data_IF_376994274221
#
_entry.id   IF_376994274221
#
_cell.length_a   1.000
_cell.length_b   1.000
_cell.length_c   1.000
_cell.angle_alpha   90.00
_cell.angle_beta   90.00
_cell.angle_gamma   90.00
#
_symmetry.space_group_name_H-M   'P 1'
#
loop_
_entity.id
_entity.type
_entity.pdbx_description
1 polymer ?
#
# COMPACT_ATOMS: atom_id res chain seq x y z
N UNK A 1 -2.39 7.90 36.17
CA UNK A 1 -1.80 7.66 34.96
C UNK A 1 -1.73 8.63 34.23
N UNK A 2 -0.99 9.53 34.23
CA UNK A 2 -0.63 11.14 33.33
C UNK A 2 -0.80 9.76 31.38
N UNK A 3 -1.48 10.59 31.06
CA UNK A 3 -1.94 9.36 29.52
C UNK A 3 -0.59 9.92 29.00
N UNK A 4 0.12 8.93 28.46
CA UNK A 4 1.59 8.89 27.70
C UNK A 4 0.88 8.61 26.26
N UNK A 5 1.25 9.98 25.09
CA UNK A 5 0.12 9.52 24.02
C UNK A 5 1.34 8.71 23.50
N UNK A 6 0.83 7.93 22.33
CA UNK A 6 1.59 6.84 21.69
C UNK A 6 1.93 7.96 20.59
N UNK A 7 3.63 7.68 20.95
CA UNK A 7 4.77 8.01 20.01
C UNK A 7 4.28 7.11 18.39
N UNK A 8 4.22 7.88 17.32
CA UNK A 8 4.15 7.45 15.62
C UNK A 8 5.30 7.72 15.20
N UNK A 9 5.70 7.26 14.19
CA UNK A 9 6.51 7.65 13.04
C UNK A 9 5.89 7.36 11.62
N UNK A 10 6.10 8.55 10.90
CA UNK A 10 5.08 8.54 9.49
C UNK A 10 6.14 8.47 8.67
N UNK A 11 5.84 7.83 7.24
CA UNK A 11 6.47 8.13 6.00
C UNK A 11 5.78 9.33 4.87
N UNK A 12 6.34 10.06 4.44
CA UNK A 12 5.73 10.61 3.26
C UNK A 12 6.35 11.64 2.68
N UNK A 13 5.63 11.72 1.31
CA UNK A 13 6.82 13.09 -0.14
C UNK A 13 5.91 14.30 0.78
N UNK A 14 7.09 15.11 0.27
CA UNK A 14 6.77 16.65 0.08
C UNK A 14 7.31 16.91 -1.25
N UNK A 15 6.85 18.02 -1.77
CA UNK A 15 7.06 18.44 -3.03
C UNK A 15 8.59 19.53 -3.00
N UNK A 16 9.42 19.33 -3.65
CA UNK A 16 11.03 19.96 -3.50
C UNK A 16 11.22 20.96 -4.53
N UNK A 17 12.24 21.88 -3.89
CA UNK A 17 12.30 23.70 -4.53
C UNK A 17 13.52 23.21 -5.23
N UNK A 18 13.39 23.28 -6.42
CA UNK A 18 12.71 24.31 -7.20
C UNK A 18 11.85 23.07 -8.07
N UNK A 19 12.19 21.97 -8.01
CA UNK A 19 11.16 21.11 -8.80
C UNK A 19 11.53 19.25 -8.02
N UNK A 20 10.73 18.15 -8.17
CA UNK A 20 10.81 17.00 -7.37
C UNK A 20 10.22 16.90 -6.70
N UNK A 21 10.49 15.55 -5.80
CA UNK A 21 9.50 15.17 -4.61
C UNK A 21 10.56 14.19 -3.54
N UNK A 22 11.02 14.93 -2.06
CA UNK A 22 11.61 14.68 -1.29
C UNK A 22 10.71 13.61 -0.45
N UNK A 23 11.23 12.49 0.07
CA UNK A 23 10.73 11.44 0.72
C UNK A 23 11.41 12.06 2.09
N UNK A 24 10.27 11.89 3.09
CA UNK A 24 10.69 12.63 4.80
C UNK A 24 10.01 11.53 5.72
N UNK A 25 11.00 11.12 6.79
CA UNK A 25 10.78 10.59 7.51
C UNK A 25 10.23 11.72 8.75
N UNK A 26 9.26 11.24 9.63
CA UNK A 26 8.89 12.32 10.31
C UNK A 26 8.35 11.55 11.81
N UNK A 27 8.98 11.98 12.98
CA UNK A 27 8.45 11.43 14.50
C UNK A 27 7.64 12.46 14.98
N UNK A 28 6.81 11.67 15.54
CA UNK A 28 6.14 12.50 16.93
C UNK A 28 6.39 13.32 17.68
N UNK A 29 7.72 13.50 17.92
CA UNK A 29 8.32 14.68 18.62
C UNK A 29 8.59 16.20 17.65
N UNK A 30 8.22 15.83 16.55
CA UNK A 30 8.19 16.97 15.54
C UNK A 30 9.60 16.58 14.59
N UNK A 31 10.67 15.89 14.93
CA UNK A 31 11.50 15.77 14.18
C UNK A 31 11.60 15.11 12.14
N UNK A 32 11.60 15.75 11.70
CA UNK A 32 11.79 15.72 10.02
C UNK A 32 13.27 15.40 9.24
N UNK A 33 13.20 14.14 8.99
CA UNK A 33 14.36 13.66 8.16
C UNK A 33 14.22 13.44 6.82
N UNK A 34 14.67 14.23 6.08
CA UNK A 34 14.87 13.87 4.46
C UNK A 34 15.42 12.67 4.73
N UNK A 35 14.81 11.61 3.57
CA UNK A 35 15.61 10.32 3.09
C UNK A 35 16.25 10.30 1.49
N UNK A 36 15.69 10.99 0.79
CA UNK A 36 15.59 10.99 -0.93
C UNK A 36 14.99 12.11 -1.35
N UNK A 37 15.65 12.55 -2.27
CA UNK A 37 14.99 13.98 -3.39
C UNK A 37 15.24 13.12 -4.38
N UNK A 38 13.63 12.92 -5.56
CA UNK A 38 13.92 12.65 -7.28
C UNK A 38 13.33 13.81 -8.20
N UNK A 39 13.82 14.00 -9.10
CA UNK A 39 13.21 14.78 -9.82
C UNK A 39 11.46 14.20 -10.57
N UNK A 40 11.04 13.99 -9.83
CA UNK A 40 9.60 13.91 -10.93
C UNK A 40 8.40 13.89 -9.56
N UNK A 41 7.03 13.97 -10.06
CA UNK A 41 6.03 14.38 -8.81
C UNK A 41 5.79 13.61 -8.07
N UNK A 42 5.15 14.16 -7.12
CA UNK A 42 5.04 12.88 -5.48
C UNK A 42 4.00 11.93 -6.29
N UNK A 43 3.18 12.07 -6.81
CA UNK A 43 1.74 10.93 -7.03
C UNK A 43 2.46 10.03 -8.01
N UNK A 44 3.75 10.06 -8.74
CA UNK A 44 4.31 9.13 -9.45
C UNK A 44 4.91 8.44 -8.55
N UNK A 45 5.34 8.33 -7.64
CA UNK A 45 6.77 8.09 -6.15
C UNK A 45 6.12 6.62 -5.75
N UNK A 46 6.17 5.97 -5.50
CA UNK A 46 6.16 4.64 -4.53
C UNK A 46 7.45 4.27 -3.92
N UNK A 47 7.36 4.59 -2.82
CA UNK A 47 8.44 3.74 -1.52
C UNK A 47 8.50 2.01 -1.10
N UNK A 48 9.56 1.36 -0.94
CA UNK A 48 9.79 0.38 -0.57
C UNK A 48 10.32 0.58 0.77
N UNK A 49 9.86 0.01 1.63
CA UNK A 49 11.07 -0.19 3.43
C UNK A 49 11.69 -1.81 3.44
N UNK A 50 13.15 -1.26 3.45
CA UNK A 50 13.92 -2.90 3.91
C UNK A 50 13.67 -2.85 5.13
N UNK A 51 13.24 -4.38 5.66
CA UNK A 51 13.17 -5.13 6.77
C UNK A 51 13.13 -4.49 8.07
N UNK A 52 14.71 -4.11 8.46
CA UNK A 52 15.02 -3.30 9.11
C UNK A 52 14.49 -1.73 9.48
N UNK A 53 14.05 -1.22 8.28
CA UNK A 53 14.11 0.21 8.30
C UNK A 53 15.06 0.72 8.19
N UNK A 54 16.34 0.39 7.70
CA UNK A 54 17.09 1.77 7.69
C UNK A 54 18.12 2.01 5.52
N UNK A 55 17.06 0.94 5.21
CA UNK A 55 17.41 1.34 3.79
C UNK A 55 15.84 1.28 2.58
N UNK A 56 15.46 1.83 1.73
CA UNK A 56 14.77 2.28 0.87
C UNK A 56 14.52 2.21 -0.57
N UNK A 57 13.62 1.60 -1.26
CA UNK A 57 13.55 2.17 -2.28
C UNK A 57 12.59 3.08 -2.56
N UNK A 58 13.18 4.01 -3.78
CA UNK A 58 12.11 4.72 -4.39
C UNK A 58 12.29 4.45 -5.36
N UNK A 59 10.33 4.84 -6.26
CA UNK A 59 10.41 4.21 -7.84
C UNK A 59 9.76 5.22 -8.19
N UNK A 60 9.56 5.80 -8.86
CA UNK A 60 9.03 6.82 -9.84
C UNK A 60 8.78 5.64 -11.32
N UNK A 61 7.07 5.62 -11.14
CA UNK A 61 6.58 4.96 -12.45
C UNK A 61 6.60 5.27 -13.73
N UNK A 62 7.32 6.45 -14.07
CA UNK A 62 7.31 6.80 -15.37
C UNK A 62 5.76 7.39 -15.92
N UNK A 63 5.47 8.02 -16.47
CA UNK A 63 4.34 8.46 -17.58
C UNK A 63 4.03 8.02 -18.47
N UNK A 64 4.84 6.84 -19.11
CA UNK A 64 4.78 6.65 -20.77
C UNK A 64 5.38 7.71 -21.63
N UNK A 65 6.03 8.69 -21.34
CA UNK A 65 7.25 9.09 -22.17
C UNK A 65 8.69 8.66 -21.11
N UNK A 66 8.80 9.02 -20.28
CA UNK A 66 9.39 8.42 -19.64
C UNK A 66 9.23 7.20 -18.82
N UNK A 67 10.28 6.01 -18.64
CA UNK A 67 10.54 4.96 -18.65
C UNK A 67 10.29 4.87 -16.97
N UNK A 68 9.74 3.81 -16.41
CA UNK A 68 10.44 3.71 -15.05
C UNK A 68 11.29 3.79 -14.40
N UNK A 69 11.59 4.00 -13.26
CA UNK A 69 12.89 4.60 -12.57
C UNK A 69 12.98 4.62 -11.31
N UNK A 70 14.15 3.70 -10.59
CA UNK A 70 14.05 3.08 -9.31
C UNK A 70 15.70 3.74 -8.61
N UNK A 71 15.51 4.13 -7.39
CA UNK A 71 17.05 4.17 -6.51
C UNK A 71 16.92 2.84 -4.99
N UNK A 72 18.07 2.90 -4.82
CA UNK A 72 18.03 1.93 -3.28
C UNK A 72 19.03 3.40 -2.17
N UNK A 73 17.81 3.54 -1.48
CA UNK A 73 18.71 4.76 -0.52
C UNK A 73 18.98 3.88 0.62
N UNK A 74 19.91 4.63 1.11
CA UNK A 74 20.47 4.02 2.59
C UNK A 74 19.94 5.38 3.30
N UNK A 75 19.46 5.26 4.36
CA UNK A 75 18.19 6.03 5.66
C UNK A 75 19.55 6.95 6.36
N UNK A 76 20.49 6.49 6.56
CA UNK A 76 21.92 6.95 7.39
C UNK A 76 22.70 7.91 7.21
N UNK A 77 23.21 7.50 6.06
CA UNK A 77 23.99 8.47 5.23
C UNK A 77 23.20 9.16 4.35
N UNK A 78 22.02 8.89 4.08
CA UNK A 78 21.43 9.43 3.10
C UNK A 78 21.71 9.33 1.31
N UNK A 79 22.84 8.10 1.32
CA UNK A 79 23.15 8.35 -0.26
C UNK A 79 22.25 7.25 -1.23
N UNK A 80 22.05 7.65 -2.15
CA UNK A 80 21.05 7.11 -3.34
C UNK A 80 21.96 6.20 -4.45
N UNK A 81 21.55 5.21 -4.48
CA UNK A 81 21.95 4.37 -5.88
C UNK A 81 21.17 3.64 -6.82
N UNK A 82 21.35 4.58 -8.18
CA UNK A 82 20.93 4.05 -9.27
C UNK A 82 20.41 2.33 -9.39
N UNK A 83 19.01 1.98 -9.30
CA UNK A 83 18.53 0.32 -9.43
C UNK A 83 18.38 0.54 -10.76
N UNK A 84 18.81 -0.39 -11.93
CA UNK A 84 18.22 -0.61 -13.11
C UNK A 84 17.25 -1.83 -12.81
N UNK A 85 16.03 -1.58 -13.74
CA UNK A 85 15.02 -2.83 -13.25
C UNK A 85 15.07 -4.01 -14.36
N UNK A 86 14.79 -5.02 -14.16
CA UNK A 86 14.98 -6.01 -15.07
C UNK A 86 14.25 -5.71 -16.31
N UNK A 87 14.92 -6.27 -17.79
CA UNK A 87 14.71 -5.69 -18.68
C UNK A 87 13.30 -6.80 -19.19
N UNK A 88 13.24 -7.57 -19.18
CA UNK A 88 11.92 -8.34 -19.54
C UNK A 88 10.93 -7.70 -18.42
N UNK A 89 10.11 -7.77 -19.51
CA UNK A 89 8.12 -7.13 -18.84
C UNK A 89 8.51 -5.57 -18.06
N UNK A 90 7.38 -5.91 -17.41
CA UNK A 90 6.95 -4.21 -17.05
C UNK A 90 6.85 -4.59 -15.12
N UNK A 91 8.00 -3.54 -14.57
CA UNK A 91 8.22 -3.94 -12.87
C UNK A 91 6.57 -3.43 -12.51
N UNK A 92 5.77 -4.20 -12.03
CA UNK A 92 4.75 -4.01 -11.35
C UNK A 92 5.12 -3.66 -10.09
N UNK A 93 5.64 -4.09 -9.56
CA UNK A 93 6.09 -3.97 -7.82
C UNK A 93 7.37 -4.03 -7.87
N UNK A 94 8.21 -3.58 -6.61
CA UNK A 94 9.84 -3.47 -6.05
C UNK A 94 9.56 -3.15 -4.62
N UNK A 95 10.62 -4.21 -3.73
CA UNK A 95 10.32 -4.35 -2.34
C UNK A 95 11.31 -4.99 -2.50
N UNK A 96 11.45 -5.61 -0.66
CA UNK A 96 12.74 -6.06 -0.11
C UNK A 96 12.35 -7.25 0.57
N UNK A 97 12.54 -8.63 0.19
CA UNK A 97 12.38 -9.84 1.12
C UNK A 97 12.84 -10.11 2.45
N UNK A 98 12.68 -10.55 3.30
CA UNK A 98 12.82 -10.41 4.76
C UNK A 98 13.91 -10.78 5.22
N UNK A 99 14.93 -11.17 4.43
CA UNK A 99 16.25 -11.20 4.55
C UNK A 99 16.44 -9.90 4.05
N UNK A 100 16.30 -8.84 3.45
CA UNK A 100 16.30 -7.19 3.23
C UNK A 100 17.13 -7.74 1.64
N UNK A 101 17.07 -8.30 0.67
CA UNK A 101 17.41 -8.49 -0.85
C UNK A 101 16.27 -7.51 -1.05
N UNK A 102 16.82 -7.23 -2.72
CA UNK A 102 15.78 -6.40 -3.55
C UNK A 102 15.15 -7.50 -4.34
N UNK A 103 13.96 -7.16 -4.42
CA UNK A 103 12.94 -8.15 -5.28
C UNK A 103 12.09 -7.41 -6.38
N UNK A 104 11.52 -7.77 -7.30
CA UNK A 104 11.09 -7.07 -8.46
C UNK A 104 10.20 -8.02 -8.87
N UNK A 105 9.01 -7.68 -8.76
CA UNK A 105 7.75 -8.63 -9.55
C UNK A 105 7.22 -7.85 -11.13
N UNK A 106 6.78 -8.92 -12.04
CA UNK A 106 7.34 -8.36 -13.18
C UNK A 106 6.17 -9.20 -14.53
N UNK A 107 5.49 -8.32 -14.24
CA UNK A 107 4.38 -8.63 -15.88
C UNK A 107 5.40 -8.66 -17.07
N UNK A 108 4.43 -9.76 -17.77
CA UNK A 108 4.99 -10.24 -18.94
C UNK A 108 3.71 -10.62 -19.85
N UNK A 109 3.41 -9.45 -20.91
CA UNK A 109 2.51 -9.84 -21.64
C UNK A 109 2.42 -9.77 -23.09
N UNK A 110 3.62 -9.33 -23.45
CA UNK A 110 3.95 -9.10 -24.55
C UNK A 110 4.69 -10.47 -24.94
N UNK A 111 4.87 -11.13 -26.36
CA UNK A 111 5.62 -11.86 -27.20
C UNK A 111 5.75 -13.27 -26.11
N UNK A 112 4.43 -13.45 -26.25
CA UNK A 112 3.77 -14.56 -25.47
C UNK A 112 3.25 -15.34 -26.26
N UNK A 113 3.86 -16.50 -27.22
CA UNK A 113 2.95 -17.41 -28.22
C UNK A 113 2.07 -18.09 -27.34
N UNK A 114 0.96 -18.35 -27.86
CA UNK A 114 0.21 -19.31 -27.15
C UNK A 114 0.63 -20.68 -27.75
N UNK A 115 0.72 -21.78 -27.06
CA UNK A 115 0.41 -22.77 -27.90
C UNK A 115 -0.62 -23.83 -27.09
N UNK A 116 -1.14 -24.92 -27.89
CA UNK A 116 -1.78 -25.95 -27.20
C UNK A 116 -1.07 -27.26 -27.27
N UNK A 117 -1.39 -27.79 -26.31
CA UNK A 117 -1.72 -29.51 -26.19
C UNK A 117 -3.05 -29.90 -25.32
N UNK A 118 -3.42 -30.75 -25.90
CA UNK A 118 -4.28 -32.26 -25.02
C UNK A 118 -5.80 -30.60 -24.66
N UNK A 119 -5.87 -29.70 -25.50
CA UNK A 119 -7.39 -28.55 -25.14
C UNK A 119 -6.47 -27.42 -24.29
N UNK A 120 -5.61 -27.92 -23.83
CA UNK A 120 -5.41 -26.94 -22.98
C UNK A 120 -4.30 -25.63 -23.34
N UNK A 121 -4.60 -24.62 -23.51
CA UNK A 121 -3.51 -23.15 -23.83
C UNK A 121 -2.41 -23.37 -23.03
N UNK A 122 -1.33 -22.79 -23.12
CA UNK A 122 -0.24 -22.77 -22.27
C UNK A 122 1.17 -22.01 -23.07
N UNK A 123 1.64 -21.45 -22.46
CA UNK A 123 3.27 -20.44 -23.03
C UNK A 123 4.01 -21.40 -22.31
N UNK A 124 5.13 -21.09 -23.70
CA UNK A 124 6.64 -21.61 -23.33
C UNK A 124 7.57 -20.57 -23.01
N UNK A 125 8.07 -20.78 -21.71
CA UNK A 125 9.11 -20.05 -21.46
C UNK A 125 10.15 -20.77 -20.53
N UNK A 126 11.65 -20.34 -20.82
CA UNK A 126 12.35 -21.29 -20.51
C UNK A 126 12.36 -22.63 -20.53
N UNK A 127 12.04 -23.13 -21.75
CA UNK A 127 12.29 -24.56 -21.78
C UNK A 127 10.56 -25.18 -21.18
N UNK A 128 10.29 -24.63 -20.27
CA UNK A 128 8.55 -24.55 -19.52
C UNK A 128 7.50 -24.23 -20.00
N UNK A 129 6.35 -24.79 -19.47
CA UNK A 129 5.13 -25.09 -20.16
C UNK A 129 4.70 -24.58 -18.91
N UNK A 130 3.62 -23.44 -19.25
CA UNK A 130 2.69 -22.98 -18.31
C UNK A 130 1.59 -22.72 -19.05
N UNK A 131 0.95 -23.30 -17.98
CA UNK A 131 -1.03 -23.61 -18.25
C UNK A 131 -1.65 -22.34 -17.93
N UNK A 132 -2.27 -21.69 -18.97
CA UNK A 132 -3.24 -20.42 -19.13
C UNK A 132 -4.41 -21.25 -17.79
N UNK A 133 -4.83 -19.78 -16.64
CA UNK A 133 -6.35 -20.26 -16.64
C UNK A 133 -7.49 -20.11 -17.30
N UNK A 134 -8.41 -20.83 -17.16
CA UNK A 134 -9.48 -20.60 -17.77
C UNK A 134 -10.73 -20.06 -17.27
N UNK A 135 -10.30 -18.42 -17.10
CA UNK A 135 -11.38 -17.46 -17.23
C UNK A 135 -10.78 -16.69 -17.90
N UNK A 136 -12.14 -15.58 -18.07
CA UNK A 136 -12.22 -14.22 -18.83
C UNK A 136 -10.53 -13.20 -18.59
N UNK A 137 -10.20 -12.23 -19.24
CA UNK A 137 -8.78 -11.35 -19.19
C UNK A 137 -7.91 -11.91 -19.83
N UNK A 138 -6.59 -11.04 -19.89
CA UNK A 138 -5.29 -11.08 -20.57
C UNK A 138 -4.52 -11.92 -20.16
N UNK A 139 -4.13 -13.26 -20.40
CA UNK A 139 -2.76 -13.95 -20.03
C UNK A 139 -1.90 -13.53 -19.89
N UNK A 140 -1.29 -13.52 -18.99
CA UNK A 140 0.26 -13.15 -19.15
C UNK A 140 1.23 -14.55 -18.06
N UNK A 141 2.40 -13.97 -18.29
CA UNK A 141 3.48 -14.66 -16.84
C UNK A 141 3.77 -13.35 -16.32
N UNK A 142 3.73 -13.99 -15.15
CA UNK A 142 4.12 -13.04 -13.94
C UNK A 142 5.52 -13.74 -13.45
N UNK A 143 6.62 -12.76 -13.66
CA UNK A 143 7.53 -13.16 -12.67
C UNK A 143 8.40 -12.81 -11.63
N UNK A 144 9.01 -13.14 -10.41
CA UNK A 144 9.75 -13.11 -9.89
C UNK A 144 11.52 -12.93 -9.68
N UNK A 145 12.32 -11.61 -9.37
CA UNK A 145 13.61 -11.66 -9.73
C UNK A 145 13.86 -11.41 -8.76
N UNK A 146 15.36 -11.21 -7.96
CA UNK A 146 15.61 -11.30 -6.90
C UNK A 146 17.30 -10.34 -7.72
N UNK A 147 17.96 -9.26 -6.88
CA UNK A 147 18.70 -8.47 -7.29
C UNK A 147 19.89 -8.87 -6.45
N UNK A 148 20.78 -9.83 -6.99
CA UNK A 148 22.17 -10.21 -6.00
C UNK A 148 23.10 -9.69 -7.26
N UNK A 149 24.40 -9.48 -6.72
CA UNK A 149 25.72 -8.85 -6.85
C UNK A 149 25.59 -8.24 -8.30
N UNK A 150 24.77 -7.53 -8.07
CA UNK A 150 24.69 -6.47 -9.22
C UNK A 150 23.82 -6.57 -10.48
N UNK A 151 23.31 -7.96 -10.31
CA UNK A 151 22.52 -8.68 -11.59
C UNK A 151 20.80 -8.93 -11.12
N UNK A 152 19.85 -9.21 -12.40
CA UNK A 152 18.38 -10.13 -11.76
C UNK A 152 18.50 -11.30 -11.77
N UNK A 153 18.36 -12.08 -10.99
CA UNK A 153 18.34 -13.30 -10.91
C UNK A 153 17.16 -14.04 -11.12
N UNK A 154 16.46 -14.65 -11.69
CA UNK A 154 15.09 -15.04 -11.80
C UNK A 154 14.83 -16.05 -10.59
N UNK A 155 14.15 -16.03 -10.16
CA UNK A 155 12.84 -16.86 -8.82
C UNK A 155 12.47 -18.09 -9.20
N UNK A 156 10.92 -16.77 -9.55
CA UNK A 156 9.40 -17.96 -10.03
C UNK A 156 8.78 -17.44 -11.18
N UNK A 157 8.24 -18.14 -11.80
CA UNK A 157 7.28 -17.63 -12.61
C UNK A 157 5.85 -18.55 -13.00
N UNK A 158 4.88 -17.98 -12.86
CA UNK A 158 3.30 -18.21 -13.30
C UNK A 158 2.75 -17.76 -13.77
N UNK A 159 2.14 -18.19 -14.79
CA UNK A 159 1.37 -18.42 -15.88
C UNK A 159 -0.59 -17.67 -14.56
N UNK A 160 -1.11 -16.46 -15.17
CA UNK A 160 -2.05 -15.39 -14.41
C UNK A 160 -2.79 -14.92 -15.35
N UNK A 161 -3.88 -14.02 -14.74
CA UNK A 161 -4.69 -13.06 -15.63
C UNK A 161 -4.25 -11.70 -15.30
N UNK A 162 -4.86 -10.95 -16.18
CA UNK A 162 -4.34 -9.35 -15.93
C UNK A 162 -5.48 -8.62 -16.86
N UNK A 163 -5.90 -7.11 -16.33
CA UNK A 163 -7.03 -6.64 -17.64
C UNK A 163 -8.40 -6.74 -17.33
N UNK A 164 -8.30 -7.42 -16.01
CA UNK A 164 -9.62 -7.54 -15.18
C UNK A 164 -9.91 -7.41 -14.15
N UNK A 165 -11.13 -7.19 -13.41
CA UNK A 165 -11.37 -6.93 -11.85
C UNK A 165 -10.95 -8.48 -11.11
N UNK A 166 -10.34 -8.28 -10.33
CA UNK A 166 -9.65 -9.10 -9.04
C UNK A 166 -8.57 -10.31 -10.19
N UNK A 167 -8.58 -9.56 -10.95
CA UNK A 167 -6.85 -10.81 -11.59
C UNK A 167 -5.82 -10.25 -10.83
N UNK A 168 -5.02 -11.32 -10.42
CA UNK A 168 -4.52 -11.35 -9.39
C UNK A 168 -2.66 -11.18 -9.81
N UNK A 169 -2.74 -11.03 -11.23
CA UNK A 169 -2.00 -10.66 -11.51
C UNK A 169 -0.24 -11.31 -11.19
N UNK A 170 0.41 -10.63 -10.68
CA UNK A 170 2.02 -10.54 -10.24
C UNK A 170 1.54 -10.76 -8.56
N UNK A 171 0.41 -10.61 -7.93
CA UNK A 171 0.45 -11.08 -6.53
C UNK A 171 0.25 -12.71 -6.53
N UNK A 172 0.17 -13.43 -7.89
CA UNK A 172 -0.09 -14.86 -7.99
C UNK A 172 0.95 -15.67 -7.68
N UNK A 173 2.32 -14.91 -7.54
CA UNK A 173 3.44 -15.43 -7.10
C UNK A 173 3.64 -15.11 -5.73
N UNK A 174 4.15 -16.72 -4.98
CA UNK A 174 4.03 -16.65 -3.80
C UNK A 174 5.35 -15.76 -3.24
N UNK A 175 6.03 -15.48 -4.21
CA UNK A 175 7.29 -14.04 -3.79
C UNK A 175 6.75 -12.95 -3.21
N UNK A 176 5.52 -12.51 -3.49
CA UNK A 176 4.83 -11.47 -3.49
C UNK A 176 4.20 -11.42 -2.02
N UNK A 177 4.09 -12.59 -1.70
CA UNK A 177 3.12 -12.72 -0.24
C UNK A 177 4.55 -12.16 0.47
N UNK A 178 5.78 -12.26 0.30
CA UNK A 178 6.71 -12.44 1.34
C UNK A 178 7.72 -10.98 1.39
N UNK A 179 7.21 -9.94 0.52
CA UNK A 179 7.42 -8.91 0.17
C UNK A 179 7.34 -8.29 1.74
N UNK A 180 8.15 -7.20 1.97
CA UNK A 180 7.78 -6.35 3.07
C UNK A 180 7.13 -4.94 2.87
N UNK A 181 6.68 -4.46 3.91
CA UNK A 181 5.79 -3.07 3.74
C UNK A 181 6.52 -2.32 2.49
N UNK A 182 5.56 -1.93 1.84
CA UNK A 182 5.45 -1.00 0.72
C UNK A 182 4.67 -0.74 0.41
N UNK A 183 4.24 0.65 -0.58
CA UNK A 183 3.27 1.49 -1.07
C UNK A 183 2.75 1.06 -2.52
N UNK A 184 3.33 -0.44 -2.91
CA UNK A 184 3.39 -1.29 -4.17
C UNK A 184 2.11 -2.28 -3.84
N UNK A 185 2.15 -3.02 -2.36
CA UNK A 185 1.67 -4.05 -2.12
C UNK A 185 1.20 -3.71 -1.24
N UNK A 186 -0.33 -4.91 -0.48
CA UNK A 186 -1.22 -4.83 0.60
C UNK A 186 -0.64 -4.02 1.59
N UNK A 187 -1.45 -3.37 2.27
CA UNK A 187 -0.88 -2.36 3.14
C UNK A 187 -1.75 -2.85 4.44
N UNK A 188 -0.24 -3.63 5.03
CA UNK A 188 -0.83 -4.02 6.74
C UNK A 188 -1.14 -3.45 7.82
N UNK A 189 -1.35 -1.72 7.68
CA UNK A 189 -2.24 -0.77 8.32
C UNK A 189 -3.31 -0.38 8.00
N UNK A 190 -3.76 -0.69 6.49
CA UNK A 190 -5.11 -0.67 6.26
C UNK A 190 -6.30 -1.45 6.63
N UNK A 191 -7.12 -0.35 7.01
CA UNK A 191 -8.70 -1.09 7.51
C UNK A 191 -9.29 -2.19 6.70
N UNK A 192 -10.18 -2.86 7.41
CA UNK A 192 -10.87 -3.81 6.65
C UNK A 192 -12.40 -2.83 6.29
N UNK A 193 -12.71 -2.71 5.22
CA UNK A 193 -13.54 -2.05 4.74
C UNK A 193 -15.27 -3.29 4.64
N UNK A 194 -16.19 -2.81 5.12
CA UNK A 194 -17.53 -3.94 5.59
C UNK A 194 -18.52 -2.80 4.70
N UNK A 195 -19.18 -3.72 3.76
CA UNK A 195 -20.64 -2.55 3.32
C UNK A 195 -21.37 -2.62 4.24
N UNK A 196 -21.98 -1.31 4.20
CA UNK A 196 -23.38 -1.78 4.96
C UNK A 196 -24.70 -1.63 3.99
N UNK A 197 -25.03 -3.03 3.54
CA UNK A 197 -25.70 -3.29 2.98
C UNK A 197 -27.09 -2.34 3.21
N UNK A 198 -28.02 -2.23 1.68
CA UNK A 198 -29.56 -1.73 2.17
C UNK A 198 -30.13 -2.59 3.32
N UNK A 199 -31.17 -1.27 4.16
CA UNK A 199 -31.84 -1.45 5.36
C UNK A 199 -31.12 -2.05 6.79
N UNK A 200 -29.46 -1.60 6.36
CA UNK A 200 -28.53 -1.79 7.70
C UNK A 200 -28.93 -0.08 8.46
N UNK A 201 -29.10 -1.16 9.78
CA UNK A 201 -29.63 0.36 11.30
C UNK A 201 -28.24 1.55 11.31
N UNK A 202 -27.00 1.43 10.84
CA UNK A 202 -26.00 1.79 11.18
C UNK A 202 -26.00 2.79 10.04
N UNK A 203 -26.35 2.12 8.60
CA UNK A 203 -26.15 3.09 7.46
C UNK A 203 -27.57 4.03 8.08
N UNK A 204 -28.59 4.07 7.97
CA UNK A 204 -29.98 4.29 8.55
C UNK A 204 -29.08 5.83 9.58
N UNK A 205 -28.95 5.53 10.52
CA UNK A 205 -28.47 6.39 11.73
C UNK A 205 -27.28 7.62 11.28
N UNK A 206 -26.50 7.10 9.78
CA UNK A 206 -25.47 7.61 9.26
C UNK A 206 -26.25 8.81 8.42
N UNK A 207 -27.20 8.34 7.56
CA UNK A 207 -28.21 9.13 6.63
C UNK A 207 -28.73 10.20 7.69
N UNK A 208 -29.40 9.84 9.25
CA UNK A 208 -30.41 10.45 9.67
C UNK A 208 -29.24 11.42 10.38
N UNK A 209 -27.79 11.66 10.50
CA UNK A 209 -26.53 12.40 10.69
C UNK A 209 -26.49 13.55 9.87
N UNK A 210 -25.82 12.77 8.93
CA UNK A 210 -25.33 13.45 8.05
C UNK A 210 -26.44 13.65 6.84
N UNK A 211 -26.38 14.81 6.70
CA UNK A 211 -27.77 15.38 5.63
C UNK A 211 -26.91 15.82 4.52
N UNK A 212 -26.21 16.20 4.71
CA UNK A 212 -25.68 16.80 3.46
C UNK A 212 -24.14 16.17 3.57
N UNK A 213 -23.13 15.36 2.53
CA UNK A 213 -21.97 14.56 2.07
C UNK A 213 -21.13 16.09 1.81
N UNK A 214 -21.36 16.84 1.41
CA UNK A 214 -20.64 17.62 0.75
C UNK A 214 -19.94 17.85 -0.55
N UNK A 215 -20.50 16.38 -1.39
CA UNK A 215 -20.12 15.86 -2.66
C UNK A 215 -21.73 14.76 -3.26
N UNK A 216 -21.72 14.90 -4.33
CA UNK A 216 -22.75 14.37 -4.97
C UNK A 216 -21.90 12.75 -5.55
N UNK A 217 -21.19 12.19 -5.06
CA UNK A 217 -20.25 10.86 -5.50
C UNK A 217 -21.30 9.79 -5.05
N UNK A 218 -22.02 9.21 -5.97
CA UNK A 218 -23.01 7.77 -5.71
C UNK A 218 -21.66 6.77 -4.74
N UNK A 219 -22.52 5.79 -4.18
CA UNK A 219 -21.60 5.31 -3.05
C UNK A 219 -22.52 4.58 -1.60
N UNK A 220 -21.88 3.84 -1.37
CA UNK A 220 -22.14 3.19 0.22
C UNK A 220 -21.42 3.68 1.24
N UNK A 221 -22.10 3.36 2.17
CA UNK A 221 -21.44 3.53 3.55
C UNK A 221 -21.09 2.25 3.97
N UNK A 222 -19.68 2.49 4.21
CA UNK A 222 -18.66 1.48 4.49
C UNK A 222 -18.31 1.41 6.60
N UNK A 223 -17.87 0.45 7.28
CA UNK A 223 -17.73 0.48 8.19
C UNK A 223 -16.07 -0.29 8.27
N UNK A 224 -15.29 -0.17 9.54
CA UNK A 224 -14.11 -0.25 9.47
C UNK A 224 -14.06 -0.35 11.42
N UNK A 225 -13.27 -1.69 11.39
CA UNK A 225 -13.43 -2.15 12.72
C UNK A 225 -12.01 -1.23 13.47
N UNK A 226 -12.34 -0.54 15.07
CA UNK A 226 -11.02 0.06 15.41
C UNK A 226 -11.04 -0.70 16.69
N UNK A 227 -10.09 -0.68 17.34
CA UNK A 227 -10.00 -1.10 18.79
C UNK A 227 -10.75 -0.45 19.67
N UNK A 228 -11.58 0.53 19.38
CA UNK A 228 -12.52 1.68 19.71
C UNK A 228 -14.04 2.03 19.30
N UNK A 229 -14.31 0.68 18.54
CA UNK A 229 -15.49 1.06 18.17
C UNK A 229 -15.35 1.39 16.26
N UNK A 230 -16.42 1.19 15.51
CA UNK A 230 -16.45 1.16 14.31
C UNK A 230 -16.16 2.90 13.97
N UNK A 231 -15.31 3.23 12.99
CA UNK A 231 -15.14 4.12 12.12
C UNK A 231 -16.14 3.74 10.71
N UNK A 232 -16.84 5.18 10.33
CA UNK A 232 -17.86 5.16 9.01
C UNK A 232 -17.04 5.83 8.44
N UNK A 233 -17.43 5.75 7.09
CA UNK A 233 -16.68 6.87 5.38
C UNK A 233 -17.68 5.92 4.52
N UNK A 234 -17.86 6.98 3.50
CA UNK A 234 -18.29 6.84 2.43
C UNK A 234 -17.39 6.43 1.51
N UNK A 235 -17.72 4.94 0.79
CA UNK A 235 -17.23 4.57 -0.05
C UNK A 235 -17.92 4.55 -1.72
N UNK A 236 -17.37 5.60 -2.46
CA UNK A 236 -17.71 6.17 -4.23
C UNK A 236 -17.71 4.75 -4.50
N UNK A 237 -18.70 4.73 -5.38
CA UNK A 237 -18.69 4.05 -6.47
C UNK A 237 -18.15 4.37 -7.63
N UNK A 238 -17.55 3.70 -8.51
CA UNK A 238 -16.52 3.81 -9.28
C UNK A 238 -15.93 3.04 -10.04
N UNK A 239 -14.70 2.95 -11.06
CA UNK A 239 -14.08 2.09 -11.82
C UNK A 239 -13.19 1.32 -11.01
N UNK A 240 -12.46 2.42 -9.94
CA UNK A 240 -12.00 1.57 -8.40
C UNK A 240 -12.51 2.30 -7.40
N UNK A 241 -13.52 1.83 -6.49
CA UNK A 241 -14.02 2.02 -5.18
C UNK A 241 -12.61 2.85 -4.51
N UNK A 242 -13.01 4.68 -3.35
CA UNK A 242 -12.59 5.35 -3.33
C UNK A 242 -13.53 5.80 -1.90
N UNK A 243 -12.26 5.47 -0.25
CA UNK A 243 -13.13 6.25 0.30
C UNK A 243 -13.03 7.31 0.59
N UNK A 244 -14.41 8.38 0.93
CA UNK A 244 -14.29 9.76 0.99
C UNK A 244 -15.37 10.16 2.29
N UNK A 245 -14.82 11.58 2.28
CA UNK A 245 -15.36 11.79 3.68
C UNK A 245 -17.15 12.16 3.70
N UNK A 246 -18.15 11.99 4.39
CA UNK A 246 -17.56 12.50 5.75
C UNK A 246 -16.68 10.76 6.51
N UNK A 247 -16.10 11.22 7.66
CA UNK A 247 -16.03 9.89 8.25
C UNK A 247 -16.90 10.34 9.60
N UNK A 248 -16.95 9.28 10.10
CA UNK A 248 -18.32 8.93 11.49
C UNK A 248 -17.56 8.30 12.51
N UNK A 249 -17.09 8.55 13.33
CA UNK A 249 -16.55 7.84 15.00
C UNK A 249 -17.74 7.30 15.56
N UNK A 250 -18.01 6.10 15.95
CA UNK A 250 -19.32 6.15 17.07
C UNK A 250 -18.17 6.69 18.74
N UNK A 251 -19.00 7.21 19.35
CA UNK A 251 -18.53 7.61 20.49
C UNK A 251 -19.27 7.75 21.50
N UNK A 252 -19.89 7.11 22.79
CA UNK A 252 -20.89 7.20 23.31
C UNK A 252 -22.39 7.04 22.94
N UNK A 253 -22.46 6.12 21.68
CA UNK A 253 -23.66 5.97 21.25
C UNK A 253 -23.99 6.75 19.91
N UNK A 254 -22.96 7.88 19.83
CA UNK A 254 -23.05 9.26 18.97
C UNK A 254 -22.26 8.94 18.00
N UNK A 255 -22.76 9.53 16.70
CA UNK A 255 -21.89 9.33 15.41
C UNK A 255 -21.21 10.78 15.16
N UNK A 256 -19.67 11.13 15.69
CA UNK A 256 -19.31 12.10 15.65
C UNK A 256 -17.81 12.59 14.18
N UNK A 257 -17.97 13.48 13.91
CA UNK A 257 -17.05 13.60 13.36
C UNK A 257 -15.31 13.64 13.88
N UNK A 258 -14.75 13.02 13.19
CA UNK A 258 -13.18 12.63 13.73
C UNK A 258 -12.93 14.81 14.15
N UNK A 259 -12.23 15.08 15.59
CA UNK A 259 -11.52 16.24 15.58
C UNK A 259 -10.99 16.76 14.77
N UNK A 260 -11.44 18.11 14.23
CA UNK A 260 -10.75 18.88 13.29
C UNK A 260 -9.96 17.62 12.20
N UNK A 261 -10.56 17.40 11.66
CA UNK A 261 -10.76 16.71 10.39
C UNK A 261 -9.86 17.59 9.39
N UNK A 262 -10.42 18.65 9.21
CA UNK A 262 -10.28 20.08 8.02
C UNK A 262 -10.17 19.56 6.82
N UNK A 263 -10.69 18.85 6.24
CA UNK A 263 -10.48 18.36 4.67
C UNK A 263 -11.37 18.69 4.00
N UNK A 264 -10.97 18.63 2.51
CA UNK A 264 -12.57 18.70 1.83
C UNK A 264 -13.30 17.85 1.57
N UNK A 265 -14.54 18.69 1.31
CA UNK A 265 -15.81 16.77 1.47
C UNK A 265 -15.25 15.87 0.16
N UNK A 266 -15.20 16.15 -1.08
CA UNK A 266 -14.53 15.87 -2.34
C UNK A 266 -13.10 14.97 -1.92
N UNK A 267 -12.75 14.75 -1.03
CA UNK A 267 -11.56 14.48 -0.76
C UNK A 267 -11.65 12.57 -0.61
N UNK A 268 -10.79 11.87 -1.54
CA UNK A 268 -10.42 10.82 -1.10
C UNK A 268 -9.74 10.69 -0.11
N UNK A 269 -9.98 9.98 0.48
CA UNK A 269 -8.98 9.10 1.87
C UNK A 269 -8.64 7.77 1.95
N UNK A 270 -7.71 7.58 2.44
CA UNK A 270 -7.29 6.40 2.46
C UNK A 270 -6.79 6.26 4.15
N UNK A 271 -7.48 5.31 4.90
CA UNK A 271 -7.80 4.74 6.63
C UNK A 271 -6.53 3.75 7.08
N UNK A 272 -5.88 4.12 7.93
CA UNK A 272 -4.26 3.20 8.33
C UNK A 272 -4.95 3.10 9.81
N UNK A 273 -4.56 1.94 10.45
CA UNK A 273 -4.58 1.41 11.92
C UNK A 273 -3.53 1.06 12.25
N UNK A 274 -2.76 1.48 13.32
CA UNK A 274 -1.89 1.01 13.85
C UNK A 274 -1.72 0.76 15.46
N UNK A 275 -1.80 -0.49 16.27
CA UNK A 275 -2.45 0.05 17.66
C UNK A 275 -3.50 1.24 17.91
N UNK A 276 -3.49 2.19 18.84
CA UNK A 276 -4.60 2.70 19.13
C UNK A 276 -4.37 4.46 17.72
N UNK A 277 -3.46 4.45 17.06
CA UNK A 277 -3.33 5.45 15.95
C UNK A 277 -3.60 5.12 15.05
N UNK A 278 -4.89 6.40 14.65
CA UNK A 278 -5.41 6.60 13.71
C UNK A 278 -5.15 7.46 12.34
N UNK A 279 -4.13 7.03 11.56
CA UNK A 279 -3.95 7.35 10.02
C UNK A 279 -4.87 8.10 8.79
N UNK A 280 -5.41 9.03 8.97
CA UNK A 280 -6.17 9.75 7.60
C UNK A 280 -5.35 10.71 7.10
N UNK A 281 -5.41 10.16 5.59
CA UNK A 281 -4.19 10.71 4.56
C UNK A 281 -5.00 10.60 3.37
N UNK A 282 -4.78 12.22 3.18
CA UNK A 282 -5.58 12.70 1.72
C UNK A 282 -4.73 13.08 0.77
N UNK A 283 -5.02 13.14 -0.22
CA UNK A 283 -4.17 13.69 -1.16
C UNK A 283 -2.97 14.98 -1.22
N UNK A 284 -2.92 16.02 -0.17
CA UNK A 284 -1.99 16.72 0.46
C UNK A 284 -1.98 17.12 1.71
N UNK A 285 -3.14 16.37 2.26
CA UNK A 285 -2.73 16.02 4.09
C UNK A 285 -2.71 15.06 4.51
N UNK A 286 -2.44 14.95 6.01
CA UNK A 286 -2.44 13.92 6.68
C UNK A 286 -3.05 14.29 7.92
N UNK A 287 -3.46 13.50 9.05
CA UNK A 287 -3.98 13.99 10.11
C UNK A 287 -3.95 12.28 10.93
N UNK A 288 -3.32 12.28 12.21
CA UNK A 288 -3.44 11.09 13.18
C UNK A 288 -3.51 11.50 14.36
N UNK A 289 -4.84 10.64 14.58
CA UNK A 289 -5.74 10.53 16.10
C UNK A 289 -5.22 9.26 16.94
N UNK A 290 -5.33 9.79 18.34
CA UNK A 290 -5.52 8.97 19.21
C UNK A 290 -6.41 8.17 19.32
N UNK A 291 -6.85 7.04 18.79
CA UNK A 291 -8.26 6.32 18.56
C UNK A 291 -8.92 5.78 19.80
N UNK A 292 -8.32 5.53 20.88
CA UNK A 292 -8.81 5.43 22.08
C UNK A 292 -9.52 7.15 22.82
N UNK A 293 -8.81 8.10 22.90
CA UNK A 293 -9.00 9.28 23.23
C UNK A 293 -9.98 10.17 22.23
N UNK A 294 -10.47 9.78 21.05
CA UNK A 294 -10.76 10.54 20.12
C UNK A 294 -10.06 11.55 19.73
N UNK A 295 -8.63 12.06 20.04
CA UNK A 295 -8.25 13.37 20.56
C UNK A 295 -6.96 13.01 18.74
N UNK A 296 -7.43 14.56 17.76
CA UNK A 296 -6.02 14.71 17.29
C UNK A 296 -4.71 15.34 17.75
N UNK A 297 -3.59 14.48 17.01
CA UNK A 297 -2.73 14.29 18.03
C UNK A 297 -1.30 14.99 17.04
N UNK A 298 -1.70 14.99 15.42
CA UNK A 298 -1.08 15.71 14.62
C UNK A 298 -2.34 16.18 13.19
N UNK A 299 -1.36 16.88 12.82
CA UNK A 299 -1.75 17.68 11.19
C UNK A 299 -0.54 17.72 10.62
N UNK A 300 -0.61 17.34 9.31
CA UNK A 300 0.49 17.61 8.33
C UNK A 300 -0.02 18.06 7.22
N UNK A 301 -0.13 19.64 6.59
CA UNK A 301 -0.53 20.30 5.49
C UNK A 301 0.80 19.87 4.14
N UNK A 302 0.06 19.85 3.08
CA UNK A 302 1.25 19.68 1.87
C UNK A 302 2.32 18.60 1.45
N UNK A 303 1.45 17.27 2.19
CA UNK A 303 1.96 16.11 2.44
C UNK A 303 1.38 15.11 1.53
N UNK A 304 1.95 14.61 0.66
CA UNK A 304 1.57 13.14 0.08
C UNK A 304 1.81 12.04 0.54
N UNK A 305 0.80 10.71 0.48
CA UNK A 305 1.03 9.74 0.48
C UNK A 305 1.69 8.95 1.76
N UNK A 306 0.82 9.77 2.85
CA UNK A 306 1.34 9.39 4.08
C UNK A 306 0.79 8.10 4.55
N UNK A 307 1.90 7.45 5.43
CA UNK A 307 1.98 5.55 5.67
C UNK A 307 2.62 5.99 7.23
N UNK A 308 2.60 4.89 7.89
CA UNK A 308 3.29 4.32 8.98
C UNK A 308 4.26 3.98 8.69
N UNK A 309 5.50 4.53 9.48
CA UNK A 309 6.81 4.11 9.30
C UNK A 309 6.98 2.74 9.45
N UNK A 310 7.35 1.34 8.37
CA UNK A 310 7.37 0.49 9.17
C UNK A 310 8.24 0.01 10.37
N UNK A 311 7.38 -1.27 11.08
CA UNK A 311 7.94 -1.39 12.17
C UNK A 311 8.84 -2.62 11.45
N UNK A 312 10.34 -2.76 12.46
CA UNK A 312 10.85 -3.78 12.21
C UNK A 312 10.09 -5.04 13.07
N UNK A 313 10.19 -6.12 12.18
CA UNK A 313 9.69 -6.74 12.29
C UNK A 313 10.78 -7.78 13.37
N UNK A 314 10.09 -7.42 15.29
CA UNK A 314 11.51 -8.31 16.00
C UNK A 314 11.37 -9.51 15.85
N UNK A 315 12.33 -9.95 15.04
CA UNK A 315 12.69 -11.83 15.20
C UNK A 315 12.44 -12.60 16.56
N UNK A 316 11.00 -12.52 17.24
CA UNK A 316 10.92 -13.12 18.13
C UNK A 316 11.34 -15.03 17.69
N UNK A 317 12.61 -15.29 17.96
CA UNK A 317 12.93 -16.63 17.34
C UNK A 317 11.47 -17.66 17.59
N UNK A 318 10.94 -17.85 16.78
CA UNK A 318 9.84 -18.94 16.67
C UNK A 318 10.45 -20.83 17.24
N UNK A 319 9.90 -20.53 18.27
CA UNK A 319 10.66 -21.84 18.91
C UNK A 319 10.39 -22.83 18.31
N UNK A 320 11.36 -23.79 18.17
CA UNK A 320 11.39 -25.05 17.39
C UNK A 320 10.25 -25.66 17.45
N UNK A 321 9.53 -26.18 16.86
CA UNK A 321 7.94 -27.37 16.59
C UNK A 321 8.78 -28.23 16.36
N UNK A 322 9.07 -28.73 17.57
CA UNK A 322 9.36 -30.67 17.86
C UNK A 322 8.42 -31.24 16.55
N UNK A 323 9.29 -31.69 15.52
CA UNK A 323 8.81 -32.78 14.97
C UNK A 323 8.44 -34.07 15.75
N UNK A 324 7.06 -34.18 16.11
CA UNK A 324 6.51 -35.58 16.75
C UNK A 324 6.41 -36.66 15.44
N UNK A 325 7.56 -37.20 15.50
CA UNK A 325 7.77 -38.89 14.94
C UNK A 325 6.69 -39.56 15.76
N UNK A 326 5.58 -39.85 14.46
CA UNK A 326 5.08 -41.26 15.40
C UNK A 326 5.68 -42.54 15.23
N UNK A 327 4.99 -43.56 15.60
CA UNK A 327 5.57 -44.57 15.42
C UNK A 327 5.82 -45.56 14.26
#
# INVERSE_FOLDING_TARGET
DVYKIQGYTLSFLEAASPSGCTWIRHESAGTRKPLATVDAGCERLKLAWGPRGRQGLVVDRGNGELPPRAWQVDFESGQSTRLLLPELGHTDTLGFDEAGHVVALVSHLEDLPRKMDSGREYFLFDGKRFFLPEADGSPGLAHAYRHEAGQWKHLETVATLYEMDGALGTEALTTASRLTSSTFSQDADRLSESALEEGNKDAARLDAVVKDRGHTAYGIWVSMETHQGPLYAWEAAGELPTLMLPLRWEVNDRLVEPEQLALAPTSAVALRMRGRLLLVSAEQAARVYDAKTKKRIAALENVHGARFWPQQRTVTAAAPTTAVTAP
#
